data_IF_511069983075
#
_entry.id   IF_511069983075
#
_cell.length_a   1.000
_cell.length_b   1.000
_cell.length_c   1.000
_cell.angle_alpha   90.00
_cell.angle_beta   90.00
_cell.angle_gamma   90.00
#
_symmetry.space_group_name_H-M   'P 1'
#
loop_
_entity.id
_entity.type
_entity.pdbx_description
1 polymer ?
#
# COMPACT_ATOMS: atom_id res chain seq x y z
N UNK A 1 8.22 6.30 -17.73
CA UNK A 1 7.30 5.46 -16.94
C UNK A 1 6.29 6.25 -15.95
N UNK A 2 5.39 6.72 -15.65
CA UNK A 2 4.84 7.36 -14.70
C UNK A 2 4.88 6.51 -13.25
N UNK A 3 5.48 6.52 -12.16
CA UNK A 3 5.98 6.12 -11.12
C UNK A 3 4.64 6.06 -10.27
N UNK A 4 3.31 5.90 -10.79
CA UNK A 4 1.99 5.34 -10.31
C UNK A 4 2.02 4.12 -9.44
N UNK A 5 2.17 3.08 -9.56
CA UNK A 5 2.54 1.83 -8.71
C UNK A 5 3.60 1.85 -8.01
N UNK A 6 4.87 2.31 -8.29
CA UNK A 6 5.82 2.35 -6.58
C UNK A 6 5.06 3.60 -5.81
N UNK A 7 4.49 4.47 -6.50
CA UNK A 7 3.70 5.41 -5.50
C UNK A 7 3.05 4.94 -4.74
N UNK A 8 2.02 4.13 -5.13
CA UNK A 8 0.92 3.40 -4.80
C UNK A 8 1.37 2.60 -3.62
N UNK A 9 2.67 1.85 -3.26
CA UNK A 9 2.92 0.86 -2.82
C UNK A 9 3.51 1.90 -1.78
N UNK A 10 4.38 2.91 -2.03
CA UNK A 10 4.66 3.84 -0.77
C UNK A 10 3.79 4.41 -0.26
N UNK A 11 2.61 4.83 -0.72
CA UNK A 11 1.17 5.34 0.68
C UNK A 11 1.03 3.67 1.20
N UNK A 12 0.70 2.99 0.20
CA UNK A 12 0.41 1.61 1.46
C UNK A 12 1.40 1.37 2.64
N UNK A 13 2.47 1.00 1.88
CA UNK A 13 3.55 1.35 3.51
C UNK A 13 3.56 2.49 4.62
N UNK A 14 3.45 3.19 4.50
CA UNK A 14 3.27 4.28 5.49
C UNK A 14 1.93 4.13 5.76
N UNK A 15 0.52 3.83 5.35
CA UNK A 15 -0.50 3.67 6.16
C UNK A 15 -0.18 2.79 6.77
N UNK A 16 -0.27 1.48 6.63
CA UNK A 16 0.48 0.52 6.96
C UNK A 16 1.32 0.28 8.40
N UNK A 17 2.07 1.30 8.10
CA UNK A 17 3.23 1.35 9.48
C UNK A 17 2.56 2.27 10.41
N UNK A 18 1.62 3.30 10.01
CA UNK A 18 0.59 4.02 10.51
C UNK A 18 -0.36 3.10 11.74
N UNK A 19 -1.02 2.17 10.66
CA UNK A 19 -2.13 0.87 11.26
C UNK A 19 -1.70 0.44 12.26
N UNK A 20 -0.20 -0.07 12.35
CA UNK A 20 0.61 -1.12 12.51
C UNK A 20 0.98 -0.23 14.30
N UNK A 21 1.72 1.00 14.24
CA UNK A 21 1.63 1.75 15.39
C UNK A 21 0.53 2.11 15.85
N UNK A 22 -0.95 2.41 15.58
CA UNK A 22 -2.03 2.39 15.98
C UNK A 22 -2.23 1.23 16.59
N UNK A 23 -1.95 -0.02 16.41
CA UNK A 23 -2.71 -1.73 16.81
C UNK A 23 -1.45 -2.19 17.31
N UNK A 24 -0.55 -1.29 17.82
CA UNK A 24 0.66 -2.52 18.05
C UNK A 24 1.26 -3.46 17.77
N UNK A 25 0.54 -3.44 16.61
CA UNK A 25 1.11 -4.26 15.98
C UNK A 25 1.81 -4.59 14.13
N UNK A 26 3.21 -4.34 14.40
CA UNK A 26 3.42 -3.82 13.09
C UNK A 26 3.39 -4.83 12.15
N UNK A 27 2.97 -6.11 12.27
CA UNK A 27 2.97 -7.06 11.40
C UNK A 27 1.64 -7.27 10.33
N UNK A 28 0.91 -6.76 11.83
CA UNK A 28 -0.28 -6.85 10.73
C UNK A 28 -0.72 -5.57 9.94
N UNK A 29 -0.07 -4.65 10.46
CA UNK A 29 -0.49 -3.36 9.60
C UNK A 29 0.42 -3.24 8.76
N UNK A 30 1.78 -3.74 8.55
CA UNK A 30 2.47 -3.56 7.31
C UNK A 30 2.14 -4.68 6.23
N UNK A 31 1.39 -5.85 6.86
CA UNK A 31 0.68 -6.84 5.79
C UNK A 31 -0.58 -6.22 4.97
N UNK A 32 -1.24 -5.69 5.77
CA UNK A 32 -2.84 -4.04 5.63
C UNK A 32 -2.44 -2.97 4.55
N UNK A 33 -1.24 -2.54 4.97
CA UNK A 33 -0.95 -1.91 4.28
C UNK A 33 -0.01 -1.60 2.35
N UNK A 34 0.98 -3.27 2.88
CA UNK A 34 1.11 -4.11 1.69
C UNK A 34 0.33 -4.21 0.54
N UNK A 35 -0.86 -5.02 1.20
CA UNK A 35 -1.63 -6.08 0.38
C UNK A 35 -2.91 -4.38 -0.29
N UNK A 36 -3.25 -3.16 0.45
CA UNK A 36 -4.12 -1.63 -0.22
C UNK A 36 -3.37 -1.31 -1.00
N UNK A 37 -1.55 -1.28 -1.22
CA UNK A 37 -0.88 -0.41 -2.17
C UNK A 37 -0.65 -1.44 -3.04
N UNK A 38 -0.52 -3.02 -2.67
CA UNK A 38 -0.57 -3.31 -3.79
C UNK A 38 -1.62 -3.62 -4.95
N UNK A 39 -3.01 -3.56 -3.97
CA UNK A 39 -4.27 -3.90 -4.44
C UNK A 39 -4.72 -2.51 -5.36
N UNK A 40 -4.16 -1.65 -4.89
CA UNK A 40 -4.43 -0.05 -5.54
C UNK A 40 -3.56 -0.06 -6.74
N UNK A 41 -2.53 -0.18 -6.59
CA UNK A 41 -1.18 -0.23 -7.60
C UNK A 41 -1.81 -0.80 -8.88
N UNK A 42 -2.14 -2.20 -8.85
CA UNK A 42 -2.75 -3.33 -9.70
C UNK A 42 -3.78 -2.65 -10.73
N UNK A 43 -5.00 -2.83 -9.22
CA UNK A 43 -5.98 -1.71 -9.74
C UNK A 43 -5.79 -0.70 -11.09
N UNK A 44 -5.22 0.02 -10.83
CA UNK A 44 -4.58 1.47 -11.49
C UNK A 44 -3.86 1.11 -13.09
N UNK A 45 -3.08 0.02 -12.44
CA UNK A 45 -2.28 -0.65 -14.06
C UNK A 45 -3.48 -1.49 -14.52
N UNK A 46 -4.52 -1.52 -14.33
CA UNK A 46 -5.57 -2.46 -15.48
C UNK A 46 -6.70 -1.53 -15.11
N UNK A 47 -6.72 -0.44 -14.65
CA UNK A 47 -7.77 0.62 -15.80
C UNK A 47 -7.21 1.69 -16.40
N UNK A 48 -5.90 1.47 -16.65
CA UNK A 48 -4.79 1.94 -17.71
C UNK A 48 -4.45 1.54 -19.19
N UNK A 49 -5.60 0.58 -18.94
CA UNK A 49 -5.84 -0.32 -20.54
C UNK A 49 -6.75 -0.10 -20.89
#
# INVERSE_FOLDING_TARGET
MKNDFGLMMAIGLVLGAGVGVATNDMGLGMGVGLALGFGLGAAQKNNKK
#
